data_IF_623311725564
#
_entry.id   IF_623311725564
#
_cell.length_a   1.000
_cell.length_b   1.000
_cell.length_c   1.000
_cell.angle_alpha   90.00
_cell.angle_beta   90.00
_cell.angle_gamma   90.00
#
_symmetry.space_group_name_H-M   'P 1'
#
loop_
_entity.id
_entity.type
_entity.pdbx_description
1 polymer ?
#
# COMPACT_ATOMS: atom_id res chain seq x y z
N UNK A 1 15.42 -21.85 -19.31
CA UNK A 1 15.38 -21.67 -18.10
C UNK A 1 16.12 -20.82 -17.02
N UNK A 2 16.97 -20.82 -17.04
CA UNK A 2 17.82 -20.30 -16.13
C UNK A 2 18.10 -18.40 -16.40
N UNK A 3 18.05 -18.16 -17.36
CA UNK A 3 18.08 -16.76 -18.16
C UNK A 3 16.52 -16.22 -18.38
N UNK A 4 15.43 -16.86 -18.28
CA UNK A 4 13.87 -17.16 -18.23
C UNK A 4 13.77 -16.59 -16.75
N UNK A 5 14.51 -17.41 -16.21
CA UNK A 5 14.42 -16.83 -14.43
C UNK A 5 15.13 -15.82 -14.15
N UNK A 6 16.32 -15.51 -14.57
CA UNK A 6 16.69 -14.06 -14.57
C UNK A 6 16.05 -13.33 -14.94
N UNK A 7 15.28 -13.00 -16.40
CA UNK A 7 14.47 -12.13 -16.81
C UNK A 7 13.26 -11.83 -15.90
N UNK A 8 12.88 -13.47 -14.89
CA UNK A 8 11.83 -13.02 -14.42
C UNK A 8 11.65 -11.84 -13.13
N UNK A 9 13.12 -12.19 -12.48
CA UNK A 9 13.72 -11.83 -11.00
C UNK A 9 14.31 -10.27 -11.80
N UNK A 10 14.61 -9.94 -12.81
CA UNK A 10 14.63 -8.59 -13.29
C UNK A 10 13.27 -8.12 -13.84
N UNK A 11 12.18 -8.91 -14.04
CA UNK A 11 11.21 -7.87 -14.29
C UNK A 11 10.17 -7.69 -13.18
N UNK A 12 10.51 -8.44 -11.81
CA UNK A 12 10.12 -8.41 -10.38
C UNK A 12 10.43 -6.76 -9.83
N UNK A 13 11.84 -7.40 -10.09
CA UNK A 13 12.70 -5.93 -9.63
C UNK A 13 12.25 -4.81 -10.24
N UNK A 14 12.05 -4.15 -11.51
CA UNK A 14 11.10 -3.31 -12.26
C UNK A 14 9.95 -2.90 -11.48
N UNK A 15 8.84 -3.96 -10.99
CA UNK A 15 7.71 -3.53 -10.74
C UNK A 15 7.90 -3.31 -9.23
N UNK A 16 9.01 -4.02 -7.77
CA UNK A 16 9.18 -3.48 -7.22
C UNK A 16 9.51 -1.85 -6.89
N UNK A 17 10.30 -1.19 -8.07
CA UNK A 17 10.78 0.33 -8.28
C UNK A 17 9.18 1.06 -8.60
N UNK A 18 8.11 0.29 -9.65
CA UNK A 18 7.60 1.15 -9.83
C UNK A 18 6.43 0.83 -8.69
N UNK A 19 6.19 0.20 -8.13
CA UNK A 19 5.42 0.04 -6.87
C UNK A 19 6.22 1.28 -5.96
N UNK A 20 7.74 1.22 -5.41
CA UNK A 20 8.04 2.37 -4.56
C UNK A 20 7.98 4.17 -5.17
N UNK A 21 7.59 3.98 -6.59
CA UNK A 21 7.69 5.33 -6.73
C UNK A 21 5.56 5.85 -7.13
N UNK A 22 5.13 4.52 -7.35
CA UNK A 22 3.67 4.86 -7.13
C UNK A 22 3.25 5.06 -5.59
N UNK A 23 3.75 4.44 -4.76
CA UNK A 23 3.65 4.59 -3.44
C UNK A 23 4.06 6.00 -2.72
N UNK A 24 5.64 6.76 -3.71
CA UNK A 24 6.00 8.14 -3.04
C UNK A 24 5.15 9.22 -3.51
N UNK A 25 4.31 8.92 -4.97
CA UNK A 25 3.63 10.04 -6.00
C UNK A 25 2.41 10.09 -5.06
N UNK A 26 2.03 8.98 -4.40
CA UNK A 26 0.25 8.66 -3.95
C UNK A 26 -0.57 8.29 -5.43
N UNK A 27 0.29 7.44 -6.24
CA UNK A 27 -0.46 6.79 -7.54
C UNK A 27 -0.92 5.28 -6.76
N UNK A 28 -2.35 5.49 -5.47
CA UNK A 28 -2.51 4.19 -4.95
C UNK A 28 -3.28 3.54 -5.87
N UNK A 29 -4.16 4.01 -7.15
CA UNK A 29 -4.78 3.04 -7.88
C UNK A 29 -4.05 1.73 -8.46
N UNK A 30 -2.74 2.28 -9.20
CA UNK A 30 -1.91 1.17 -9.87
C UNK A 30 -0.88 0.05 -8.71
N UNK A 31 -1.49 0.59 -7.43
CA UNK A 31 -1.07 -0.33 -6.27
C UNK A 31 -1.49 -1.94 -6.59
N UNK A 32 -2.86 -1.89 -6.77
CA UNK A 32 -3.42 -3.57 -6.94
C UNK A 32 -2.67 -4.09 -7.58
N UNK A 33 -2.90 -3.80 -9.11
CA UNK A 33 -2.31 -4.33 -10.23
C UNK A 33 -0.70 -4.79 -10.15
N UNK A 34 0.01 -3.85 -10.19
CA UNK A 34 1.51 -4.42 -9.65
C UNK A 34 1.62 -4.89 -8.87
N UNK A 35 1.03 -5.12 -7.48
CA UNK A 35 1.41 -6.49 -6.50
C UNK A 35 0.79 -7.61 -7.05
N UNK A 36 -0.13 -7.54 -8.11
CA UNK A 36 -0.98 -9.11 -8.78
C UNK A 36 0.56 -9.49 -10.28
N UNK A 37 0.85 -8.63 -10.69
CA UNK A 37 1.46 -8.50 -11.43
C UNK A 37 3.21 -9.05 -10.94
N UNK A 38 3.18 -8.64 -9.71
CA UNK A 38 4.56 -9.21 -8.80
C UNK A 38 4.30 -10.46 -8.61
N UNK A 39 3.04 -11.12 -8.03
CA UNK A 39 2.51 -12.20 -7.66
C UNK A 39 2.87 -13.26 -8.48
N UNK A 40 2.33 -12.85 -9.79
CA UNK A 40 2.47 -13.42 -11.50
C UNK A 40 4.21 -14.06 -11.47
N UNK A 41 4.91 -13.28 -11.11
CA UNK A 41 6.58 -13.36 -11.57
C UNK A 41 6.84 -14.39 -10.58
N UNK A 42 6.15 -14.43 -9.26
CA UNK A 42 6.83 -15.08 -8.47
C UNK A 42 6.19 -16.33 -8.89
N UNK A 43 5.17 -16.57 -8.73
CA UNK A 43 4.68 -17.89 -9.40
C UNK A 43 4.94 -18.79 -10.56
N UNK A 44 5.90 -18.21 -11.60
CA UNK A 44 6.49 -18.30 -12.40
C UNK A 44 7.69 -18.52 -12.31
N UNK A 45 8.60 -18.16 -11.68
CA UNK A 45 9.58 -18.77 -11.05
C UNK A 45 9.64 -19.79 -10.33
N UNK A 46 8.72 -19.99 -9.45
CA UNK A 46 8.70 -21.44 -8.57
C UNK A 46 8.08 -22.41 -9.54
N UNK A 47 7.29 -22.14 -10.85
CA UNK A 47 6.73 -23.22 -11.64
C UNK A 47 8.07 -23.85 -12.61
N UNK A 48 9.19 -22.60 -12.49
CA UNK A 48 10.82 -23.15 -13.58
C UNK A 48 11.24 -23.41 -12.63
N UNK A 49 11.12 -23.74 -11.36
CA UNK A 49 12.08 -24.17 -9.86
C UNK A 49 11.54 -25.59 -9.82
N UNK A 50 10.48 -25.72 -10.11
CA UNK A 50 9.56 -27.27 -9.96
C UNK A 50 10.09 -27.78 -11.18
N UNK A 51 9.77 -27.30 -12.08
CA UNK A 51 9.99 -28.43 -13.71
C UNK A 51 11.60 -28.22 -13.82
N UNK A 52 12.61 -27.74 -13.21
CA UNK A 52 14.19 -28.31 -13.19
C UNK A 52 14.78 -29.49 -12.24
N UNK A 53 13.54 -29.56 -11.58
CA UNK A 53 13.95 -30.53 -10.33
C UNK A 53 15.09 -29.88 -9.38
N UNK A 54 15.76 -28.97 -9.82
CA UNK A 54 17.10 -28.47 -9.37
C UNK A 54 16.86 -27.20 -8.83
N UNK A 55 18.26 -26.64 -7.89
CA UNK A 55 18.01 -25.39 -7.59
C UNK A 55 18.69 -24.29 -8.99
N UNK A 56 17.70 -24.16 -9.84
CA UNK A 56 18.39 -23.05 -10.84
C UNK A 56 18.91 -21.37 -10.10
N UNK A 57 20.31 -21.88 -9.78
CA UNK A 57 21.16 -20.67 -9.39
C UNK A 57 22.58 -20.56 -10.34
N UNK A 58 22.74 -19.52 -10.62
CA UNK A 58 24.36 -18.89 -10.71
C UNK A 58 24.52 -17.90 -10.07
N UNK A 59 25.67 -17.36 -10.14
CA UNK A 59 26.16 -15.97 -9.58
C UNK A 59 25.44 -14.40 -9.64
N UNK A 60 24.46 -14.91 -10.50
CA UNK A 60 24.16 -13.85 -11.20
C UNK A 60 22.63 -13.91 -10.68
N UNK A 61 22.03 -14.93 -10.86
CA UNK A 61 20.63 -15.28 -9.94
C UNK A 61 20.88 -14.76 -8.61
N UNK A 62 22.08 -15.21 -7.92
CA UNK A 62 22.64 -14.85 -6.40
C UNK A 62 22.62 -13.28 -6.07
N UNK A 63 23.16 -12.96 -6.93
CA UNK A 63 23.30 -11.02 -7.36
C UNK A 63 22.09 -10.13 -7.24
N UNK A 64 21.34 -11.10 -7.86
CA UNK A 64 19.73 -10.31 -8.36
C UNK A 64 18.85 -10.69 -7.28
N UNK A 65 18.49 -11.61 -6.38
CA UNK A 65 17.71 -12.36 -5.57
C UNK A 65 18.47 -11.25 -3.84
N UNK A 66 20.17 -11.23 -3.88
CA UNK A 66 19.99 -9.75 -3.06
C UNK A 66 19.95 -8.51 -3.13
N UNK A 67 19.88 -8.36 -4.57
CA UNK A 67 19.48 -6.79 -5.00
C UNK A 67 17.94 -6.64 -4.43
N UNK A 68 17.13 -7.68 -4.70
CA UNK A 68 15.44 -8.08 -4.59
C UNK A 68 15.04 -7.64 -2.79
N UNK A 69 16.41 -8.23 -2.18
CA UNK A 69 15.80 -8.47 -0.76
C UNK A 69 16.04 -6.75 -0.36
N UNK A 70 16.89 -6.10 -0.43
CA UNK A 70 17.06 -4.83 0.18
C UNK A 70 16.03 -3.91 -0.85
N UNK A 71 15.60 -4.03 -1.69
CA UNK A 71 14.29 -3.64 -2.23
C UNK A 71 12.97 -4.13 -1.83
N UNK A 72 13.02 -4.79 -1.04
CA UNK A 72 11.96 -5.47 -0.74
C UNK A 72 11.50 -5.14 0.52
N UNK A 73 12.86 -4.63 1.49
CA UNK A 73 12.78 -4.72 2.73
C UNK A 73 12.86 -3.11 3.09
N UNK A 74 12.70 -2.19 1.83
CA UNK A 74 12.61 -0.65 1.70
C UNK A 74 11.36 -0.58 1.17
N UNK A 75 10.47 -1.21 0.56
CA UNK A 75 8.86 -1.61 0.13
C UNK A 75 7.89 -2.12 1.52
N UNK A 76 8.44 -2.68 2.53
CA UNK A 76 8.05 -3.16 3.47
C UNK A 76 7.78 -2.02 4.51
N UNK A 77 9.10 -1.27 5.08
CA UNK A 77 9.27 -0.25 5.36
C UNK A 77 8.59 1.05 4.81
N UNK A 78 8.27 1.34 3.85
CA UNK A 78 7.77 2.62 3.36
C UNK A 78 5.80 1.74 3.72
N UNK A 79 5.14 0.44 3.37
CA UNK A 79 4.23 0.06 3.08
C UNK A 79 3.64 0.68 4.63
N UNK A 80 4.39 0.26 5.19
CA UNK A 80 4.08 0.54 7.01
C UNK A 80 3.75 2.03 7.13
N UNK A 81 5.00 2.40 7.06
CA UNK A 81 4.97 4.18 6.96
C UNK A 81 3.46 4.24 6.55
N UNK A 82 2.87 4.39 5.29
CA UNK A 82 1.76 4.21 4.51
C UNK A 82 0.18 4.24 5.50
N UNK A 83 0.72 2.91 5.75
CA UNK A 83 -0.15 2.23 6.66
C UNK A 83 -0.44 2.91 7.85
N UNK A 84 0.22 3.14 8.42
CA UNK A 84 0.73 4.04 10.08
C UNK A 84 -0.18 5.83 9.37
N UNK A 85 0.35 6.15 8.48
CA UNK A 85 -0.64 7.43 8.20
C UNK A 85 -2.08 7.25 7.41
N UNK A 86 -2.44 6.47 6.79
CA UNK A 86 -4.28 5.93 6.52
C UNK A 86 -5.00 6.26 7.93
N UNK A 87 -4.15 5.29 8.78
CA UNK A 87 -4.97 5.11 10.28
C UNK A 87 -4.49 6.21 10.65
N UNK A 88 -3.52 7.02 10.80
CA UNK A 88 -4.10 8.71 11.64
C UNK A 88 -4.96 9.14 10.67
N UNK A 89 -4.92 9.55 9.79
CA UNK A 89 -5.97 10.38 8.73
C UNK A 89 -7.48 9.83 8.86
N UNK A 90 -7.95 8.18 9.15
CA UNK A 90 -9.50 7.73 9.39
C UNK A 90 -9.26 8.33 10.79
N UNK A 91 -8.94 8.16 11.96
CA UNK A 91 -9.16 8.81 13.02
C UNK A 91 -9.34 10.36 12.88
N UNK A 92 -8.80 10.79 12.09
CA UNK A 92 -8.85 12.40 11.97
C UNK A 92 -10.29 12.68 11.21
N UNK A 93 -10.59 12.20 10.48
CA UNK A 93 -11.87 11.93 9.88
C UNK A 93 -12.36 11.61 10.27
N UNK A 94 -12.56 10.62 11.62
CA UNK A 94 -13.88 9.94 12.72
C UNK A 94 -13.68 10.99 13.35
N UNK A 95 -13.20 11.83 14.10
CA UNK A 95 -13.12 13.12 15.43
C UNK A 95 -13.56 14.42 14.72
N UNK A 96 -12.98 14.54 13.05
CA UNK A 96 -14.21 15.59 12.74
C UNK A 96 -15.39 15.48 12.01
N UNK A 97 -15.66 14.59 11.67
CA UNK A 97 -17.35 13.81 11.76
C UNK A 97 -17.79 13.93 13.09
N UNK A 98 -17.34 13.52 14.52
CA UNK A 98 -17.98 12.88 15.72
C UNK A 98 -17.95 14.67 16.06
N UNK A 99 -16.71 15.69 15.95
CA UNK A 99 -16.75 16.96 16.24
C UNK A 99 -18.23 17.87 15.39
N UNK A 100 -18.25 17.83 13.98
CA UNK A 100 -19.16 18.45 13.81
C UNK A 100 -20.53 17.65 13.95
N UNK A 101 -20.90 16.31 14.10
CA UNK A 101 -22.34 15.90 14.44
C UNK A 101 -22.36 16.69 16.06
N UNK A 102 -21.38 17.00 16.71
CA UNK A 102 -21.74 17.93 18.12
C UNK A 102 -22.02 18.90 17.86
N UNK A 103 -21.63 19.67 16.86
CA UNK A 103 -21.98 20.95 16.65
C UNK A 103 -23.28 21.19 15.71
N UNK A 104 -23.50 20.25 14.69
CA UNK A 104 -25.04 19.92 14.60
C UNK A 104 -25.95 20.03 15.51
N UNK A 105 -25.65 19.28 16.63
CA UNK A 105 -26.54 19.11 17.85
C UNK A 105 -26.33 20.11 18.60
N UNK A 106 -25.12 20.74 18.88
CA UNK A 106 -25.22 22.02 19.40
C UNK A 106 -25.89 23.28 18.44
N UNK A 107 -26.98 23.46 17.89
CA UNK A 107 -27.47 24.70 17.23
C UNK A 107 -28.56 24.67 18.73
N UNK A 108 -28.74 25.79 19.08
CA UNK A 108 -29.60 25.83 20.29
C UNK A 108 -30.67 26.39 19.60
N UNK A 109 -31.91 25.57 20.04
CA UNK A 109 -33.21 25.66 19.69
C UNK A 109 -33.69 26.99 20.82
N UNK A 110 -33.34 28.11 20.52
CA UNK A 110 -33.56 29.05 20.98
C UNK A 110 -34.84 29.99 20.67
N UNK A 111 -36.17 28.98 20.48
CA UNK A 111 -37.35 29.00 20.54
C UNK A 111 -37.42 29.96 21.64
N UNK A 112 -37.55 31.24 21.44
CA UNK A 112 -37.69 32.49 22.55
C UNK A 112 -39.59 31.99 22.94
N UNK A 113 -39.10 31.56 24.14
CA UNK A 113 -40.77 31.80 25.23
C UNK A 113 -40.44 33.60 25.54
N UNK A 114 -41.04 34.39 24.93
CA UNK A 114 -41.85 35.28 25.17
C UNK A 114 -42.73 35.39 25.82
N UNK A 115 -42.72 35.46 27.26
CA UNK A 115 -43.38 36.04 28.34
C UNK A 115 -43.96 37.02 27.68
N UNK A 116 -45.25 37.16 27.34
CA UNK A 116 -46.14 38.10 27.55
C UNK A 116 -46.59 38.06 28.85
N UNK A 117 -45.93 39.26 29.79
CA UNK A 117 -46.41 39.75 30.63
C UNK A 117 -46.47 41.34 30.99
N UNK A 118 -47.77 41.96 30.68
CA UNK A 118 -47.71 43.40 30.93
C UNK A 118 -47.73 44.37 29.83
N UNK A 119 -48.84 44.76 29.50
CA UNK A 119 -49.91 45.60 30.74
C UNK A 119 -51.38 46.43 29.90
#
# INVERSE_FOLDING_TARGET
>A
MLEEKNAMLRKFGKLSEKLLDALKNGSDDEVPMLLEQREFCISAINKLQEASGTLLTNSETTKLLNELVNKEEELEKRFSKTLQKMSRSIHAVRNEQYVARQYDEWNPVSSGYFYDQRK
#
